data_IF_185716828753
#
_entry.id   IF_185716828753
#
_cell.length_a   1.000
_cell.length_b   1.000
_cell.length_c   1.000
_cell.angle_alpha   90.00
_cell.angle_beta   90.00
_cell.angle_gamma   90.00
#
_symmetry.space_group_name_H-M   'P 1'
#
loop_
_entity.id
_entity.type
_entity.pdbx_description
1 polymer ?
#
# COMPACT_ATOMS: atom_id res chain seq x y z
N UNK A 1 5.04 5.31 -5.28
CA UNK A 1 4.61 6.09 -6.11
C UNK A 1 4.27 7.59 -6.74
N UNK A 2 3.68 8.01 -7.52
CA UNK A 2 3.96 8.97 -8.00
C UNK A 2 2.73 9.88 -7.94
N UNK A 3 3.07 11.05 -8.07
CA UNK A 3 1.19 12.29 -8.61
C UNK A 3 0.48 12.54 -7.20
N UNK A 4 1.17 11.43 -5.90
CA UNK A 4 0.54 11.80 -4.79
C UNK A 4 0.50 13.20 -4.18
N UNK A 5 -0.95 13.67 -4.29
CA UNK A 5 -1.88 15.07 -4.36
C UNK A 5 -0.98 16.06 -5.01
N UNK A 6 -0.32 15.78 -6.47
CA UNK A 6 0.20 16.70 -7.42
C UNK A 6 1.71 16.80 -7.00
N UNK A 7 2.16 16.00 -5.80
CA UNK A 7 3.53 16.08 -6.05
C UNK A 7 5.00 15.38 -7.05
N UNK A 8 5.56 16.48 -7.23
CA UNK A 8 6.64 15.93 -8.05
C UNK A 8 7.63 15.05 -7.91
N UNK A 9 7.61 14.44 -6.86
CA UNK A 9 8.38 13.79 -5.85
C UNK A 9 8.18 12.28 -6.10
N UNK A 10 9.14 11.71 -6.23
CA UNK A 10 8.60 9.93 -6.33
C UNK A 10 9.10 9.15 -5.00
N UNK A 11 7.56 8.76 -4.31
CA UNK A 11 7.68 7.95 -2.89
C UNK A 11 8.06 6.50 -3.81
N UNK A 12 9.49 6.35 -2.94
CA UNK A 12 9.48 4.89 -3.20
C UNK A 12 9.94 3.94 -1.65
N UNK A 13 9.10 2.56 -1.43
CA UNK A 13 8.97 2.00 -0.50
C UNK A 13 9.63 0.69 -1.00
N UNK A 14 11.11 0.66 0.09
CA UNK A 14 11.52 -0.84 -0.12
C UNK A 14 10.31 -1.90 0.47
N UNK A 15 10.18 -3.17 0.03
CA UNK A 15 10.08 -4.34 -0.13
C UNK A 15 10.16 -4.92 0.65
N UNK A 16 10.37 -5.84 2.20
CA UNK A 16 10.79 -6.97 2.56
C UNK A 16 11.19 -7.89 2.04
N UNK A 17 12.55 -8.86 1.97
CA UNK A 17 12.44 -10.41 1.35
C UNK A 17 11.18 -11.04 1.58
N UNK A 18 11.40 -11.92 0.26
CA UNK A 18 10.18 -12.96 0.13
C UNK A 18 8.89 -12.02 0.17
N UNK A 19 8.82 -10.69 0.22
CA UNK A 19 7.55 -10.14 0.05
C UNK A 19 6.99 -9.71 -1.16
N UNK A 20 6.24 -10.41 -2.47
CA UNK A 20 5.98 -8.95 -3.70
C UNK A 20 4.42 -8.64 -3.64
N UNK A 21 4.54 -7.38 -3.99
CA UNK A 21 3.40 -6.64 -4.83
C UNK A 21 3.04 -6.90 -6.13
N UNK A 22 1.68 -6.91 -6.20
CA UNK A 22 1.44 -7.05 -7.95
C UNK A 22 -0.26 -6.12 -7.87
N UNK A 23 0.04 -5.26 -8.92
CA UNK A 23 -1.03 -4.57 -9.55
C UNK A 23 -2.77 -5.27 -10.02
N UNK A 24 -3.54 -5.31 -8.62
CA UNK A 24 -4.48 -6.57 -9.60
C UNK A 24 -5.42 -6.48 -11.17
N UNK A 25 -5.37 -7.34 -11.47
CA UNK A 25 -6.06 -7.48 -12.89
C UNK A 25 -7.71 -7.17 -13.28
N UNK A 26 -7.93 -7.52 -11.54
CA UNK A 26 -9.29 -7.24 -11.55
C UNK A 26 -9.97 -6.43 -11.48
N UNK A 27 -9.07 -5.51 -10.31
CA UNK A 27 -9.90 -4.39 -9.60
C UNK A 27 -9.18 -3.51 -9.96
N UNK A 28 -9.59 -2.09 -10.94
CA UNK A 28 -8.46 -0.64 -10.87
C UNK A 28 -8.30 -0.19 -9.64
N UNK A 29 -7.36 0.58 -9.57
CA UNK A 29 -6.17 1.03 -8.12
C UNK A 29 -5.78 -0.15 -6.84
N UNK A 30 -6.17 -1.49 -7.26
CA UNK A 30 -5.90 -2.20 -6.16
C UNK A 30 -4.53 -2.52 -6.41
N UNK A 31 -3.76 -2.90 -5.34
CA UNK A 31 -2.64 -3.47 -5.39
C UNK A 31 -2.52 -4.72 -3.96
N UNK A 32 -1.83 -5.75 -4.48
CA UNK A 32 -1.87 -7.18 -4.03
C UNK A 32 -0.40 -7.00 -3.54
N UNK A 33 -0.16 -7.48 -1.66
CA UNK A 33 0.99 -7.68 -1.15
C UNK A 33 1.06 -9.26 -1.05
N UNK A 34 2.05 -10.06 -1.46
CA UNK A 34 1.59 -11.54 -0.88
C UNK A 34 3.33 -11.49 -0.37
N UNK A 35 3.32 -13.07 0.24
CA UNK A 35 3.92 -13.36 0.74
C UNK A 35 3.95 -14.73 2.08
N UNK A 36 4.78 -15.32 2.01
CA UNK A 36 4.64 -16.24 3.01
C UNK A 36 4.67 -16.20 4.44
N UNK A 37 5.36 -15.03 5.11
CA UNK A 37 5.72 -14.10 6.57
C UNK A 37 4.58 -13.04 6.15
N UNK A 38 3.68 -13.24 7.60
CA UNK A 38 2.57 -12.29 7.65
C UNK A 38 3.39 -11.01 8.37
N UNK A 39 4.31 -11.11 8.92
CA UNK A 39 4.88 -9.89 9.68
C UNK A 39 5.53 -9.41 8.87
N UNK A 40 6.46 -9.87 7.27
CA UNK A 40 6.77 -9.10 6.72
C UNK A 40 5.95 -8.63 5.94
N UNK A 41 4.45 -8.77 5.46
CA UNK A 41 3.49 -8.58 5.00
C UNK A 41 2.96 -7.83 5.07
N UNK A 42 2.58 -7.33 6.28
CA UNK A 42 1.89 -6.62 7.29
C UNK A 42 2.73 -5.14 7.52
N UNK A 43 4.20 -5.45 7.47
CA UNK A 43 5.15 -4.09 7.76
C UNK A 43 5.72 -3.71 6.31
N UNK A 44 5.19 -4.43 5.62
CA UNK A 44 5.06 -3.86 3.64
C UNK A 44 4.01 -2.86 3.71
N UNK A 45 2.68 -3.61 3.85
CA UNK A 45 1.77 -2.76 3.65
C UNK A 45 1.45 -2.10 4.52
N UNK A 46 1.73 -1.42 5.99
CA UNK A 46 2.40 -0.47 6.95
C UNK A 46 2.72 0.85 6.14
N UNK A 47 4.28 0.53 5.22
CA UNK A 47 5.15 1.30 5.26
C UNK A 47 4.94 1.92 4.13
N UNK A 48 3.71 1.26 3.18
CA UNK A 48 2.70 1.75 2.29
C UNK A 48 2.21 2.96 2.24
N UNK A 49 1.31 2.68 3.07
CA UNK A 49 0.01 3.28 4.04
C UNK A 49 0.78 4.71 4.97
N UNK A 50 2.32 4.17 5.47
CA UNK A 50 2.42 5.78 6.17
C UNK A 50 3.71 6.47 5.27
N UNK A 51 3.61 6.11 3.72
CA UNK A 51 4.28 6.77 2.64
C UNK A 51 3.31 7.45 1.96
N UNK A 52 1.76 7.58 2.17
CA UNK A 52 1.35 8.18 1.41
C UNK A 52 0.30 9.41 2.40
N UNK A 53 0.69 8.94 3.80
CA UNK A 53 0.35 10.05 4.72
C UNK A 53 0.34 11.44 4.41
N UNK A 54 -0.81 12.28 4.52
CA UNK A 54 -1.28 13.40 4.36
C UNK A 54 -0.64 14.24 5.38
N UNK A 55 0.10 15.67 5.21
CA UNK A 55 0.85 16.61 6.18
C UNK A 55 0.18 17.85 5.75
N UNK A 56 0.37 18.81 6.57
CA UNK A 56 -0.36 20.11 6.42
C UNK A 56 -1.58 20.28 5.92
N UNK A 57 -2.01 18.83 6.21
CA UNK A 57 -3.69 19.28 5.47
C UNK A 57 -4.98 18.90 6.73
N UNK A 58 -6.24 19.48 6.40
CA UNK A 58 -7.16 18.70 7.06
C UNK A 58 -7.30 17.32 6.62
N UNK A 59 -7.18 15.97 7.29
CA UNK A 59 -7.29 14.83 7.21
C UNK A 59 -8.75 14.35 7.08
N UNK A 60 -9.83 15.17 7.20
CA UNK A 60 -11.24 14.87 7.09
C UNK A 60 -11.35 14.89 5.78
N UNK A 61 -10.57 16.11 5.37
CA UNK A 61 -11.41 16.32 4.17
C UNK A 61 -10.32 15.79 2.78
N UNK A 62 -9.34 15.36 3.31
CA UNK A 62 -8.00 14.98 2.21
C UNK A 62 -7.94 13.77 2.74
N UNK A 63 -9.03 13.06 1.79
CA UNK A 63 -8.87 11.44 2.43
C UNK A 63 -7.58 10.39 1.34
N UNK A 64 -7.36 11.11 0.68
CA UNK A 64 -5.97 10.95 -0.54
C UNK A 64 -5.15 9.88 0.52
N UNK A 65 -5.11 8.85 0.23
CA UNK A 65 -3.84 7.96 0.70
C UNK A 65 -4.12 6.42 0.04
N UNK A 66 -3.18 5.42 0.66
CA UNK A 66 -3.20 4.26 0.19
C UNK A 66 -3.64 3.46 1.79
N UNK A 67 -4.81 2.38 1.85
CA UNK A 67 -5.55 2.14 2.94
C UNK A 67 -5.29 0.26 2.76
N UNK A 68 -5.04 -0.93 3.32
CA UNK A 68 -5.40 -1.64 3.42
C UNK A 68 -7.04 -1.65 3.39
N UNK A 69 -7.30 -2.73 2.55
CA UNK A 69 -8.79 -3.03 2.63
C UNK A 69 -9.54 -4.42 2.85
N UNK A 70 -8.77 -5.43 2.98
CA UNK A 70 -8.70 -6.99 2.84
C UNK A 70 -7.58 -7.37 3.86
N UNK A 71 -7.49 -7.83 4.46
CA UNK A 71 -6.34 -9.17 5.03
C UNK A 71 -7.06 -10.54 4.75
N UNK A 72 -6.53 -11.67 3.44
CA UNK A 72 -7.07 -12.71 3.34
C UNK A 72 -5.29 -13.69 3.22
N UNK A 73 -5.79 -14.89 3.33
CA UNK A 73 -5.05 -16.32 2.96
C UNK A 73 -4.97 -16.22 1.37
N UNK A 74 -4.02 -17.04 0.46
CA UNK A 74 -4.19 -16.77 -0.70
C UNK A 74 -4.46 -18.33 -1.20
N UNK A 75 -4.68 -19.18 -0.37
CA UNK A 75 -5.13 -20.44 0.16
C UNK A 75 -6.89 -20.04 0.51
N UNK A 76 -7.95 -20.20 -0.68
CA UNK A 76 -9.11 -20.41 -0.14
C UNK A 76 -9.86 -22.23 0.50
N UNK A 77 -10.03 -21.92 1.78
CA UNK A 77 -10.84 -23.19 2.61
C UNK A 77 -11.52 -23.73 0.91
#
# INVERSE_FOLDING_TARGET
IRNFLGEKFVRRVKLPEGVSAAISTKLKDELIIDGNDVQKVSQAAARIQQSTTVKNKDIRKFLDGIYVSEKVTVADD
#
